data_IF_204328068060
#
_entry.id   IF_204328068060
#
_cell.length_a   1.000
_cell.length_b   1.000
_cell.length_c   1.000
_cell.angle_alpha   90.00
_cell.angle_beta   90.00
_cell.angle_gamma   90.00
#
_symmetry.space_group_name_H-M   'P 1'
#
loop_
_entity.id
_entity.type
_entity.pdbx_description
1 polymer ?
#
# COMPACT_ATOMS: atom_id res chain seq x y z
N UNK A 1 14.84 45.41 -20.25
CA UNK A 1 14.70 44.47 -19.27
C UNK A 1 15.68 43.17 -19.07
N UNK A 2 16.12 43.45 -17.51
CA UNK A 2 17.64 42.30 -17.21
C UNK A 2 16.89 41.68 -16.42
N UNK A 3 16.56 39.77 -17.20
CA UNK A 3 16.40 39.02 -16.32
C UNK A 3 17.13 38.56 -15.59
N UNK A 4 16.87 38.88 -14.10
CA UNK A 4 17.42 38.34 -13.00
C UNK A 4 17.45 36.77 -12.80
N UNK A 5 17.87 36.14 -13.51
CA UNK A 5 18.27 34.70 -12.74
C UNK A 5 18.94 34.81 -11.25
N UNK A 6 17.66 34.09 -10.55
CA UNK A 6 17.55 34.30 -9.16
C UNK A 6 18.54 32.64 -9.19
N UNK A 7 19.91 32.66 -9.33
CA UNK A 7 20.97 31.21 -9.22
C UNK A 7 19.99 30.99 -7.27
N UNK A 8 18.69 30.07 -7.31
CA UNK A 8 18.89 28.71 -5.93
C UNK A 8 20.31 28.63 -5.65
N UNK A 9 21.11 28.50 -4.83
CA UNK A 9 22.07 28.42 -4.13
C UNK A 9 21.46 27.35 -3.75
N UNK A 10 20.81 25.68 -3.52
CA UNK A 10 20.06 24.62 -3.01
C UNK A 10 22.12 24.63 -2.12
N UNK A 11 21.66 24.74 -0.87
CA UNK A 11 22.59 24.27 0.13
C UNK A 11 23.31 23.15 -0.04
N UNK A 12 24.62 22.51 -0.14
CA UNK A 12 25.21 21.55 0.12
C UNK A 12 24.64 20.27 1.13
N UNK A 13 24.45 19.42 0.55
CA UNK A 13 23.67 18.09 1.52
C UNK A 13 24.25 18.23 2.69
N UNK A 14 23.86 17.75 3.50
CA UNK A 14 24.41 17.04 5.10
C UNK A 14 24.80 15.63 4.71
N UNK A 15 26.08 15.58 5.25
CA UNK A 15 26.67 14.30 4.71
C UNK A 15 26.75 13.27 6.10
N UNK A 16 26.34 12.32 6.42
CA UNK A 16 26.19 11.37 7.47
C UNK A 16 26.88 10.53 8.05
N UNK A 17 27.99 10.14 8.07
CA UNK A 17 29.24 9.42 7.54
C UNK A 17 29.25 8.29 9.39
N UNK A 18 28.97 8.60 10.48
CA UNK A 18 28.77 8.10 11.64
C UNK A 18 27.32 7.94 12.70
N UNK A 19 27.66 8.42 13.39
CA UNK A 19 26.61 7.96 14.91
C UNK A 19 26.03 9.62 14.58
N UNK A 20 25.06 9.99 14.60
CA UNK A 20 24.78 11.61 14.68
C UNK A 20 23.44 11.93 15.31
N UNK A 21 23.64 12.59 16.30
CA UNK A 21 22.13 13.28 16.64
C UNK A 21 22.34 14.75 16.45
N UNK A 22 21.04 15.27 15.81
CA UNK A 22 20.88 16.27 15.63
C UNK A 22 20.37 17.68 16.93
N UNK A 23 20.80 18.54 17.39
CA UNK A 23 19.91 19.32 18.31
C UNK A 23 18.70 19.14 17.91
N UNK A 24 17.83 19.60 19.04
CA UNK A 24 16.09 18.91 18.92
C UNK A 24 15.75 19.88 18.12
N UNK A 25 14.45 20.14 17.09
CA UNK A 25 13.73 20.70 16.47
C UNK A 25 14.55 21.70 15.88
N UNK A 26 15.80 21.63 15.17
CA UNK A 26 16.35 22.39 14.63
C UNK A 26 15.61 22.30 13.13
N UNK A 27 15.43 23.22 12.40
CA UNK A 27 15.10 23.54 10.74
C UNK A 27 16.17 23.59 10.04
N UNK A 28 16.28 22.59 9.04
CA UNK A 28 17.60 22.80 7.89
C UNK A 28 16.50 22.97 6.36
N UNK A 29 17.23 23.46 5.34
CA UNK A 29 17.37 23.76 4.33
C UNK A 29 17.70 22.73 3.25
N UNK A 30 18.14 21.89 3.84
CA UNK A 30 19.25 21.25 3.22
C UNK A 30 18.95 19.54 3.07
N UNK A 31 19.15 18.82 2.33
CA UNK A 31 19.20 17.33 1.52
C UNK A 31 19.79 16.99 2.69
N UNK A 32 19.47 15.67 3.28
CA UNK A 32 20.87 14.27 3.99
C UNK A 32 21.40 13.32 2.97
N UNK A 33 22.44 12.80 2.79
CA UNK A 33 23.43 12.12 2.48
C UNK A 33 23.74 10.83 3.32
N UNK A 34 23.41 9.95 3.58
CA UNK A 34 23.83 8.74 4.19
C UNK A 34 24.63 8.53 3.27
N UNK A 35 26.40 8.73 4.38
CA UNK A 35 27.54 7.93 3.56
C UNK A 35 27.98 6.88 4.07
N UNK A 36 27.38 6.37 5.56
CA UNK A 36 28.32 5.71 6.20
C UNK A 36 27.23 4.10 6.55
N UNK A 37 27.44 3.15 6.86
CA UNK A 37 27.15 2.08 7.05
C UNK A 37 26.96 2.36 8.42
N UNK A 38 26.47 0.91 9.22
CA UNK A 38 26.53 0.91 10.96
C UNK A 38 26.41 1.83 11.72
N UNK A 39 25.30 3.07 11.62
CA UNK A 39 25.26 3.86 12.13
C UNK A 39 23.87 4.34 12.37
N UNK A 40 23.84 5.28 13.59
CA UNK A 40 22.22 6.16 13.23
C UNK A 40 22.34 7.79 12.76
N UNK A 41 21.20 7.72 12.53
CA UNK A 41 20.84 9.34 12.31
C UNK A 41 19.72 9.86 12.97
N UNK A 42 19.65 10.13 14.31
CA UNK A 42 18.83 11.00 15.50
C UNK A 42 18.38 11.95 14.49
N UNK A 43 17.43 12.99 13.83
CA UNK A 43 17.65 14.34 13.78
C UNK A 43 16.32 14.53 15.05
N UNK A 44 16.28 13.69 16.39
CA UNK A 44 15.63 14.77 17.75
C UNK A 44 14.45 15.61 17.19
N UNK A 45 13.55 15.36 16.48
CA UNK A 45 12.28 15.98 16.19
C UNK A 45 12.45 16.92 15.10
N UNK A 46 13.56 17.11 14.35
CA UNK A 46 14.46 18.42 13.72
C UNK A 46 13.28 18.07 12.11
N UNK A 47 13.33 19.00 11.63
CA UNK A 47 13.03 19.42 10.03
C UNK A 47 13.32 19.56 9.23
N UNK A 48 14.02 19.17 7.93
CA UNK A 48 14.36 19.08 6.49
C UNK A 48 13.04 19.65 5.72
N UNK A 49 13.51 20.93 5.13
CA UNK A 49 12.48 21.68 4.27
C UNK A 49 13.03 21.59 2.84
N UNK A 50 12.73 21.14 1.81
CA UNK A 50 12.49 21.20 0.50
C UNK A 50 12.32 21.85 -0.31
N UNK A 51 12.58 22.17 -1.34
CA UNK A 51 12.20 23.05 -2.36
C UNK A 51 10.91 22.61 -3.81
N UNK A 52 10.33 21.52 -3.41
CA UNK A 52 9.67 20.64 -4.18
C UNK A 52 10.39 20.20 -5.67
N UNK A 53 11.94 19.59 -5.20
CA UNK A 53 12.73 18.98 -5.56
C UNK A 53 13.61 18.18 -5.18
N UNK A 54 14.30 17.11 -5.58
CA UNK A 54 15.36 16.15 -4.94
C UNK A 54 15.03 15.32 -3.78
N UNK A 55 15.55 14.66 -3.03
CA UNK A 55 15.25 13.55 -2.26
C UNK A 55 15.96 14.51 -1.03
N UNK A 56 15.27 14.29 -0.25
CA UNK A 56 15.11 14.65 1.45
C UNK A 56 16.26 13.84 1.99
N UNK A 57 16.21 12.74 2.13
CA UNK A 57 17.08 11.89 2.49
C UNK A 57 17.53 10.68 1.39
N UNK A 58 18.80 10.90 1.39
CA UNK A 58 19.29 9.35 0.56
C UNK A 58 20.41 8.62 0.75
N UNK A 59 20.02 7.33 0.67
CA UNK A 59 20.66 5.99 1.05
C UNK A 59 21.12 5.25 -0.17
N UNK A 60 22.35 4.91 -0.38
CA UNK A 60 22.44 4.25 -1.52
C UNK A 60 23.73 2.99 -1.10
N UNK A 61 23.42 2.41 -1.40
CA UNK A 61 24.26 0.66 -1.06
C UNK A 61 24.77 0.94 0.69
N UNK A 62 23.81 1.13 1.37
CA UNK A 62 24.27 1.25 3.00
C UNK A 62 23.80 -0.38 3.50
N UNK A 63 24.35 -0.49 4.55
CA UNK A 63 23.65 -1.62 5.89
C UNK A 63 23.95 -0.78 6.79
N UNK A 64 22.80 -1.88 7.73
CA UNK A 64 22.62 -1.16 8.91
C UNK A 64 22.44 -0.34 9.45
N UNK A 65 21.49 1.00 8.85
CA UNK A 65 21.37 2.17 9.20
C UNK A 65 19.51 2.40 9.68
N UNK A 66 20.12 3.05 10.93
CA UNK A 66 18.63 3.50 11.26
C UNK A 66 18.46 4.97 11.44
N UNK A 67 17.46 5.56 10.57
CA UNK A 67 16.68 7.24 10.27
C UNK A 67 15.75 7.22 11.16
N UNK A 68 15.79 7.95 12.49
CA UNK A 68 14.57 8.48 13.42
C UNK A 68 14.83 9.15 13.87
N UNK A 69 13.29 9.76 14.14
CA UNK A 69 12.78 11.56 14.88
C UNK A 69 13.24 12.38 13.56
N UNK A 70 12.74 12.32 12.62
CA UNK A 70 13.25 13.26 11.33
C UNK A 70 11.82 13.26 11.04
N UNK A 71 11.49 14.48 10.46
CA UNK A 71 10.79 15.40 10.06
C UNK A 71 11.42 15.50 8.43
N UNK A 72 10.59 15.44 7.59
CA UNK A 72 10.80 15.35 5.60
C UNK A 72 10.19 16.27 5.31
N UNK A 73 9.66 17.13 4.53
CA UNK A 73 8.73 17.79 3.73
C UNK A 73 9.17 18.67 2.74
N UNK A 74 8.47 18.91 1.77
CA UNK A 74 8.32 19.89 0.66
C UNK A 74 10.26 19.19 -0.49
N UNK A 75 10.22 18.08 -0.24
CA UNK A 75 11.15 17.37 -1.25
C UNK A 75 10.12 16.93 -2.67
N UNK A 76 11.09 16.44 -3.43
CA UNK A 76 9.80 15.28 -4.44
C UNK A 76 9.99 14.37 -4.31
N UNK A 77 10.95 13.60 -3.74
CA UNK A 77 11.07 12.62 -2.43
C UNK A 77 11.75 12.41 -1.26
N UNK A 78 10.85 12.31 -0.92
CA UNK A 78 10.93 12.26 1.39
C UNK A 78 12.19 11.65 2.04
N UNK A 79 12.28 10.24 1.68
CA UNK A 79 13.80 9.25 1.99
C UNK A 79 13.58 8.57 0.62
N UNK A 80 14.84 8.14 -0.26
CA UNK A 80 14.91 7.46 -1.08
C UNK A 80 16.04 6.50 -0.28
N UNK A 81 15.77 4.90 -0.62
CA UNK A 81 16.52 4.52 -0.55
C UNK A 81 17.51 3.09 -1.94
N UNK A 82 17.87 3.35 -1.94
CA UNK A 82 18.39 2.45 -3.17
C UNK A 82 19.83 1.23 -2.79
N UNK A 83 19.05 -0.09 -2.95
CA UNK A 83 20.11 -1.22 -2.32
C UNK A 83 20.32 -1.54 -0.98
N UNK A 84 20.31 -2.20 -0.69
CA UNK A 84 21.77 -2.54 1.06
C UNK A 84 20.76 -3.22 1.46
N UNK A 85 20.47 -3.49 3.28
CA UNK A 85 19.39 -4.39 4.09
C UNK A 85 19.80 -3.76 5.08
N UNK A 86 19.06 -4.61 6.33
CA UNK A 86 19.03 -4.18 7.98
C UNK A 86 18.90 -2.54 7.94
N UNK A 87 17.88 -1.89 7.03
CA UNK A 87 17.79 -0.27 7.61
C UNK A 87 16.55 -0.45 8.56
N UNK A 88 16.58 0.39 9.25
CA UNK A 88 15.51 0.91 10.17
C UNK A 88 15.04 2.19 10.35
N UNK A 89 13.53 2.31 10.44
CA UNK A 89 13.05 3.84 9.66
C UNK A 89 11.86 4.04 10.99
N UNK A 90 12.30 4.63 12.31
CA UNK A 90 11.13 4.60 13.18
C UNK A 90 11.07 6.11 13.70
N UNK A 91 9.43 6.59 13.63
CA UNK A 91 9.03 7.49 13.99
C UNK A 91 9.08 8.59 13.73
N UNK A 92 9.47 8.40 12.26
CA UNK A 92 9.72 9.77 11.34
C UNK A 92 8.85 9.85 11.11
N UNK A 93 8.55 11.84 10.09
CA UNK A 93 7.66 11.80 9.59
C UNK A 93 8.30 12.36 7.97
N UNK A 94 7.17 11.64 7.24
CA UNK A 94 7.51 11.86 5.51
C UNK A 94 6.31 12.25 5.05
N UNK A 95 5.53 13.32 5.53
CA UNK A 95 4.77 13.98 5.06
C UNK A 95 4.69 15.19 4.31
N UNK A 96 3.66 15.48 3.44
CA UNK A 96 4.25 16.46 2.51
C UNK A 96 5.39 17.07 1.48
N UNK A 97 5.85 15.66 0.75
CA UNK A 97 6.82 15.66 0.18
C UNK A 97 5.81 15.03 -1.57
N UNK A 98 6.32 15.68 -2.53
CA UNK A 98 5.63 16.01 -4.07
C UNK A 98 3.89 15.75 -3.74
N UNK A 99 3.73 16.67 -3.57
CA UNK A 99 1.94 17.09 -3.92
C UNK A 99 1.91 18.25 -5.21
N UNK A 100 1.54 16.99 -6.09
CA UNK A 100 1.10 17.57 -7.30
C UNK A 100 -0.47 16.39 -7.46
N UNK A 101 -1.20 17.48 -7.52
CA UNK A 101 -2.74 16.51 -7.78
C UNK A 101 -3.05 16.16 -8.98
N UNK A 102 -2.61 16.27 -10.25
CA UNK A 102 -2.90 16.35 -11.52
C UNK A 102 -2.13 15.40 -12.46
N UNK A 103 -0.55 14.59 -11.64
CA UNK A 103 -0.32 13.61 -12.07
C UNK A 103 -1.57 12.66 -12.69
N UNK A 104 -1.62 11.56 -13.76
CA UNK A 104 -2.86 10.73 -13.41
C UNK A 104 -1.75 9.65 -12.94
N UNK A 105 -2.69 8.50 -12.22
CA UNK A 105 -2.23 7.40 -11.69
C UNK A 105 -2.40 6.12 -12.78
N UNK A 106 -1.87 6.08 -13.23
CA UNK A 106 -1.37 4.94 -14.93
C UNK A 106 -1.17 4.09 -14.02
N UNK A 107 -1.81 2.73 -14.49
CA UNK A 107 -1.05 1.63 -14.87
C UNK A 107 -0.35 1.22 -13.46
N UNK A 108 -0.90 1.33 -12.32
CA UNK A 108 -0.46 0.57 -11.10
C UNK A 108 1.39 0.54 -11.49
N UNK A 109 1.85 1.73 -12.01
CA UNK A 109 3.33 1.70 -11.96
C UNK A 109 3.72 2.53 -10.76
N UNK A 110 5.24 1.98 -10.17
CA UNK A 110 5.88 2.79 -9.27
C UNK A 110 6.11 4.44 -9.55
N UNK A 111 5.52 5.09 -9.07
CA UNK A 111 5.39 6.53 -8.83
C UNK A 111 6.85 6.95 -8.18
N UNK A 112 7.79 7.93 -8.94
CA UNK A 112 9.07 8.24 -8.65
C UNK A 112 9.23 9.02 -7.64
N UNK A 113 8.52 9.17 -6.94
CA UNK A 113 8.01 10.78 -6.17
C UNK A 113 7.37 10.25 -5.28
N UNK A 114 6.96 10.61 -3.55
CA UNK A 114 6.04 10.75 -2.33
C UNK A 114 7.07 10.96 -0.99
N UNK A 115 6.04 9.77 -0.32
CA UNK A 115 7.01 10.46 1.06
C UNK A 115 8.49 8.98 1.16
N UNK A 116 8.04 8.45 1.11
CA UNK A 116 9.41 6.99 1.37
C UNK A 116 9.33 5.70 0.38
N UNK A 117 10.43 5.50 -0.47
CA UNK A 117 11.01 4.81 -1.25
C UNK A 117 11.64 3.73 -1.25
N UNK A 118 11.19 2.80 -1.07
CA UNK A 118 13.05 2.11 -0.97
C UNK A 118 13.15 0.83 -1.82
N UNK A 119 14.45 0.55 -2.93
CA UNK A 119 14.53 -0.43 -3.92
C UNK A 119 15.53 -0.86 -3.74
N UNK A 120 15.07 -2.32 -4.21
CA UNK A 120 16.12 -3.38 -3.86
C UNK A 120 16.77 -3.74 -2.15
N UNK A 121 15.72 -3.45 -1.44
CA UNK A 121 16.44 -3.28 -0.20
C UNK A 121 16.17 -4.98 0.36
N UNK A 122 16.80 -5.27 1.21
CA UNK A 122 16.47 -6.52 1.97
C UNK A 122 16.34 -6.38 3.55
N UNK A 123 15.30 -7.06 4.33
CA UNK A 123 15.91 -7.67 6.23
C UNK A 123 15.64 -5.87 6.42
N UNK A 124 14.69 -5.15 6.23
CA UNK A 124 15.03 -4.09 7.10
C UNK A 124 13.02 -3.70 7.61
N UNK A 125 13.14 -2.33 8.09
CA UNK A 125 11.68 -2.41 9.40
C UNK A 125 11.58 -0.74 8.86
N UNK A 126 10.17 -0.57 8.75
CA UNK A 126 9.61 0.97 9.20
C UNK A 126 8.55 0.75 9.82
N UNK A 127 8.79 1.74 11.35
CA UNK A 127 7.76 1.41 12.01
C UNK A 127 7.82 2.86 12.76
N UNK A 128 6.21 3.13 13.10
CA UNK A 128 5.33 3.95 13.60
C UNK A 128 6.09 5.35 12.34
N UNK A 129 6.34 5.50 11.54
CA UNK A 129 6.23 6.64 10.47
C UNK A 129 4.99 7.53 10.02
N UNK A 130 4.83 8.04 9.79
CA UNK A 130 3.87 9.21 9.03
C UNK A 130 4.62 9.54 8.05
N UNK A 131 3.61 9.30 6.80
CA UNK A 131 3.70 9.38 5.14
C UNK A 131 2.49 9.81 4.59
N UNK A 132 1.94 11.21 4.66
CA UNK A 132 0.77 11.97 4.71
C UNK A 132 1.11 12.82 3.60
N UNK A 133 -0.65 12.67 2.92
CA UNK A 133 -0.33 13.99 1.90
C UNK A 133 0.52 14.20 0.38
N UNK A 134 1.05 12.85 0.51
CA UNK A 134 2.04 12.64 -0.93
C UNK A 134 0.99 12.09 -2.01
N UNK A 135 2.32 12.66 -3.18
CA UNK A 135 1.15 11.19 -4.30
C UNK A 135 1.32 9.52 -4.02
N UNK A 136 2.10 9.23 -3.33
CA UNK A 136 2.23 7.93 -2.73
C UNK A 136 2.58 8.12 -1.59
N UNK A 137 2.37 7.22 -0.42
CA UNK A 137 2.99 7.31 0.82
C UNK A 137 4.11 6.75 1.55
N UNK A 138 3.99 5.28 1.16
CA UNK A 138 5.33 4.15 0.85
C UNK A 138 5.69 3.01 -0.06
N UNK A 139 6.70 3.24 -0.99
CA UNK A 139 6.30 2.27 -1.94
C UNK A 139 8.12 1.48 -1.23
N UNK A 140 7.58 0.05 -1.99
CA UNK A 140 8.94 -0.89 -1.50
C UNK A 140 8.88 -1.94 -2.69
N UNK A 141 9.97 -1.44 -3.66
CA UNK A 141 10.15 -2.10 -4.66
C UNK A 141 11.19 -2.93 -4.86
N UNK A 142 11.03 -4.16 -5.48
CA UNK A 142 12.04 -5.20 -5.90
C UNK A 142 12.32 -5.50 -4.47
N UNK A 143 12.16 -5.60 -3.25
CA UNK A 143 12.40 -5.67 -1.60
C UNK A 143 12.26 -7.50 -1.65
N UNK A 144 12.54 -7.54 -0.10
CA UNK A 144 12.00 -8.35 0.40
C UNK A 144 12.87 -8.37 1.66
N UNK A 145 11.62 -9.40 2.75
CA UNK A 145 11.63 -9.44 4.17
C UNK A 145 11.65 -8.27 4.88
N UNK A 146 10.49 -7.68 4.10
CA UNK A 146 10.40 -5.93 4.95
C UNK A 146 8.99 -5.90 6.22
N UNK A 147 9.84 -5.68 7.09
CA UNK A 147 8.67 -5.22 7.80
C UNK A 147 8.13 -3.88 8.22
N UNK A 148 6.92 -3.83 7.93
CA UNK A 148 6.09 -2.37 7.64
C UNK A 148 4.80 -2.33 8.58
N UNK A 149 4.85 -1.71 10.12
CA UNK A 149 4.97 -1.91 11.58
C UNK A 149 3.77 -0.38 11.71
N UNK A 150 3.13 -0.52 11.76
CA UNK A 150 2.36 0.94 13.00
C UNK A 150 3.19 2.16 12.22
N UNK A 151 2.73 2.03 11.22
CA UNK A 151 2.71 3.49 10.11
C UNK A 151 1.14 4.20 9.72
N UNK A 152 1.46 5.07 9.62
CA UNK A 152 0.31 5.90 9.48
C UNK A 152 0.59 6.45 8.03
N UNK A 153 -0.35 6.38 7.01
CA UNK A 153 -0.34 6.42 5.80
C UNK A 153 -1.59 7.27 4.97
N UNK A 154 -1.68 8.48 5.04
CA UNK A 154 -3.56 9.08 5.00
C UNK A 154 -3.03 10.18 3.32
N UNK A 155 -4.15 10.22 3.30
CA UNK A 155 -4.69 11.51 2.37
C UNK A 155 -3.48 11.55 1.18
N UNK A 156 -3.01 10.40 0.88
CA UNK A 156 -2.13 10.25 -0.30
C UNK A 156 -2.90 10.40 -1.53
N UNK A 157 -2.67 10.81 -2.57
CA UNK A 157 -3.26 10.64 -4.10
C UNK A 157 -3.78 9.61 -4.29
N UNK A 158 -2.82 8.26 -4.45
CA UNK A 158 -2.66 7.11 -5.58
C UNK A 158 -2.86 6.47 -4.53
N UNK A 159 -1.79 5.85 -3.57
CA UNK A 159 -1.21 4.51 -2.53
C UNK A 159 -0.76 5.39 -1.32
N UNK A 160 -1.57 4.40 -0.64
CA UNK A 160 -1.04 4.81 1.22
C UNK A 160 0.40 3.50 1.36
N UNK A 161 0.26 2.19 1.13
CA UNK A 161 1.68 1.65 0.96
C UNK A 161 1.40 0.70 -0.10
N UNK A 162 2.49 0.74 -0.92
CA UNK A 162 2.66 0.21 -2.41
C UNK A 162 4.33 -0.79 -2.57
N UNK A 163 3.60 -2.43 -2.88
CA UNK A 163 4.69 -3.47 -2.86
C UNK A 163 4.75 -3.79 -4.41
N UNK A 164 5.80 -3.39 -4.57
CA UNK A 164 6.18 -3.78 -6.42
C UNK A 164 7.32 -4.67 -6.61
N UNK A 165 7.16 -5.82 -6.97
CA UNK A 165 8.26 -7.21 -7.18
C UNK A 165 8.57 -7.39 -5.61
N UNK A 166 7.89 -6.82 -4.56
CA UNK A 166 8.53 -7.09 -2.60
C UNK A 166 8.04 -8.31 -2.43
N UNK A 167 8.58 -9.27 -1.73
CA UNK A 167 8.24 -10.70 -1.55
C UNK A 167 8.84 -11.13 0.02
N UNK A 168 7.93 -11.59 0.80
CA UNK A 168 8.45 -12.51 1.68
C UNK A 168 8.35 -11.24 2.90
N UNK A 169 7.39 -10.29 2.76
CA UNK A 169 7.22 -9.10 4.23
C UNK A 169 5.94 -9.59 5.21
N UNK A 170 5.67 -8.66 5.44
CA UNK A 170 5.34 -8.80 6.50
C UNK A 170 4.34 -7.17 6.63
N UNK A 171 3.39 -6.64 6.56
CA UNK A 171 2.51 -5.59 6.58
C UNK A 171 1.27 -5.43 7.82
N UNK A 172 1.85 -5.19 8.70
CA UNK A 172 0.67 -5.16 10.49
C UNK A 172 0.84 -3.87 10.98
N UNK A 173 -0.68 -3.67 11.81
CA UNK A 173 -1.18 -2.62 12.40
C UNK A 173 -0.57 -1.59 11.88
N UNK A 174 -0.52 -1.15 10.82
CA UNK A 174 -0.98 0.31 9.87
C UNK A 174 -1.61 0.58 10.22
N UNK A 175 -2.10 2.31 9.82
CA UNK A 175 -3.31 3.31 9.57
C UNK A 175 -2.99 3.90 8.16
N UNK A 176 -4.40 3.45 7.39
CA UNK A 176 -4.01 3.42 5.92
C UNK A 176 -5.24 3.98 5.71
N UNK A 177 -5.44 5.50 5.71
CA UNK A 177 -6.87 6.49 5.46
C UNK A 177 -6.95 7.12 4.38
N UNK A 178 -7.83 7.21 3.76
CA UNK A 178 -8.29 8.65 2.54
C UNK A 178 -7.62 8.54 1.45
N UNK A 179 -6.34 7.40 1.25
CA UNK A 179 -5.52 7.34 0.20
C UNK A 179 -6.67 7.33 -1.25
N UNK A 180 -7.49 8.05 -1.69
CA UNK A 180 -8.12 8.08 -3.03
C UNK A 180 -8.03 9.57 -3.22
N UNK A 181 -7.22 10.20 -3.38
CA UNK A 181 -7.79 11.83 -3.87
C UNK A 181 -8.01 11.77 -5.50
N UNK A 182 -7.36 10.60 -6.33
CA UNK A 182 -7.97 10.55 -7.59
C UNK A 182 -9.18 9.91 -7.74
N UNK A 183 -9.75 9.60 -6.63
CA UNK A 183 -11.25 8.73 -6.89
C UNK A 183 -12.31 9.53 -6.05
N UNK A 184 -12.39 10.57 -6.70
CA UNK A 184 -13.25 11.50 -5.95
C UNK A 184 -14.82 11.29 -5.66
N UNK A 185 -15.48 10.08 -5.89
CA UNK A 185 -16.43 9.85 -6.10
C UNK A 185 -16.95 8.39 -5.73
N UNK A 186 -18.11 8.14 -5.21
CA UNK A 186 -18.41 6.60 -4.49
C UNK A 186 -19.31 6.11 -6.00
N UNK A 187 -19.10 4.56 -6.20
CA UNK A 187 -19.62 3.96 -7.16
C UNK A 187 -19.23 4.01 -8.46
N UNK A 188 -17.77 4.35 -8.42
CA UNK A 188 -17.23 4.62 -9.87
C UNK A 188 -16.68 2.70 -10.49
N UNK A 189 -17.79 2.42 -11.63
CA UNK A 189 -17.48 1.32 -11.94
C UNK A 189 -15.87 0.68 -12.39
N UNK A 190 -15.14 1.94 -12.26
CA UNK A 190 -13.54 1.38 -12.90
C UNK A 190 -12.41 1.77 -11.69
N UNK A 191 -12.03 1.36 -11.51
CA UNK A 191 -10.85 1.26 -10.69
C UNK A 191 -9.74 2.58 -10.71
N UNK A 192 -9.71 3.47 -9.63
CA UNK A 192 -9.32 5.37 -10.05
C UNK A 192 -8.12 5.06 -10.04
N UNK A 193 -7.67 3.68 -9.94
CA UNK A 193 -5.58 3.36 -9.45
C UNK A 193 -5.18 4.05 -8.23
N UNK A 194 -6.21 4.32 -7.10
CA UNK A 194 -6.20 4.71 -5.73
C UNK A 194 -6.38 3.55 -5.00
N UNK A 195 -5.59 3.14 -3.44
CA UNK A 195 -6.13 2.23 -2.69
C UNK A 195 -4.62 2.08 -1.48
N UNK A 196 -5.08 1.50 -0.60
CA UNK A 196 -4.33 2.00 1.10
C UNK A 196 -3.42 0.88 0.45
N UNK A 197 -3.37 -0.33 0.11
CA UNK A 197 -2.30 -1.58 0.29
C UNK A 197 -2.30 -2.02 -1.20
N UNK A 198 -1.43 -1.88 -1.79
CA UNK A 198 -1.29 -2.37 -3.21
C UNK A 198 0.30 -3.57 -3.30
N UNK A 199 -0.38 -4.39 -3.99
CA UNK A 199 0.90 -5.76 -4.59
C UNK A 199 0.67 -6.13 -5.61
N UNK A 200 1.81 -5.54 -6.18
CA UNK A 200 1.90 -5.97 -8.13
C UNK A 200 2.90 -6.62 -8.19
N UNK A 201 3.10 -6.88 -9.69
CA UNK A 201 4.31 -7.61 -10.13
C UNK A 201 5.34 -8.64 -9.10
N UNK A 202 4.02 -9.62 -8.77
CA UNK A 202 5.33 -10.88 -8.44
C UNK A 202 5.27 -10.78 -6.60
N UNK A 203 4.49 -9.80 -6.18
CA UNK A 203 4.79 -9.25 -4.71
C UNK A 203 4.17 -10.70 -4.25
N UNK A 204 4.85 -11.56 -4.22
CA UNK A 204 4.58 -13.13 -3.52
C UNK A 204 4.47 -12.96 -1.81
N UNK A 205 3.92 -14.03 -1.34
CA UNK A 205 4.18 -14.25 0.33
C UNK A 205 4.03 -13.86 1.15
N UNK A 206 3.71 -12.25 0.84
CA UNK A 206 3.92 -11.25 2.29
C UNK A 206 2.43 -12.26 2.72
N UNK A 207 2.52 -11.20 4.04
CA UNK A 207 1.60 -11.34 5.01
C UNK A 207 1.12 -9.76 5.49
N UNK A 208 -0.33 -9.48 5.54
CA UNK A 208 -0.77 -8.52 5.81
C UNK A 208 -2.41 -8.56 6.51
N UNK A 209 -1.94 -8.02 7.75
CA UNK A 209 -2.36 -8.11 8.45
C UNK A 209 -2.80 -7.14 10.09
N UNK A 210 -3.55 -7.41 10.57
CA UNK A 210 -4.57 -5.99 11.76
C UNK A 210 -4.43 -4.89 11.11
N UNK A 211 -4.34 -4.50 10.16
CA UNK A 211 -4.32 -2.96 9.71
C UNK A 211 -5.57 -2.77 9.70
N UNK A 212 -5.67 -0.97 9.75
CA UNK A 212 -7.18 -0.44 9.27
C UNK A 212 -6.93 0.26 8.23
N UNK A 213 -8.23 -0.27 7.35
CA UNK A 213 -8.18 0.66 6.08
C UNK A 213 -9.75 1.35 5.89
N UNK A 214 -9.35 2.55 5.56
CA UNK A 214 -10.65 3.47 5.75
C UNK A 214 -10.19 4.58 4.57
N UNK A 215 -11.64 4.68 3.99
CA UNK A 215 -11.64 5.63 3.23
C UNK A 215 -10.87 5.74 1.84
N UNK A 216 -10.27 4.70 1.49
CA UNK A 216 -9.48 4.57 0.52
C UNK A 216 -10.07 4.19 -0.85
N UNK A 217 -9.42 4.31 -2.42
CA UNK A 217 -9.86 3.38 -3.34
C UNK A 217 -10.42 2.45 -3.40
N UNK A 218 -9.69 1.72 -3.64
CA UNK A 218 -9.26 0.23 -3.33
C UNK A 218 -9.24 0.10 -1.45
N UNK A 219 -9.30 -0.70 -0.78
CA UNK A 219 -8.60 -0.98 0.42
C UNK A 219 -7.14 -2.01 0.27
N UNK A 220 -7.61 -3.10 -0.32
CA UNK A 220 -6.17 -3.70 -0.89
C UNK A 220 -6.24 -4.09 -2.29
N UNK A 221 -6.01 -3.56 -2.83
CA UNK A 221 -5.53 -4.18 -4.51
C UNK A 221 -4.60 -4.91 -4.59
N UNK A 222 -4.61 -5.83 -5.02
CA UNK A 222 -3.89 -6.85 -5.52
C UNK A 222 -3.72 -7.72 -7.32
N UNK A 223 -2.42 -7.70 -7.93
CA UNK A 223 -2.47 -7.73 -9.49
C UNK A 223 -3.06 -6.67 -10.69
N UNK A 224 -3.16 -6.84 -11.49
CA UNK A 224 -4.05 -6.13 -12.90
C UNK A 224 -3.31 -6.35 -13.86
N UNK A 225 -2.40 -7.76 -14.24
CA UNK A 225 -2.72 -8.30 -15.68
C UNK A 225 -1.93 -9.83 -15.59
N UNK A 226 -2.36 -11.03 -16.40
CA UNK A 226 -1.80 -12.04 -16.00
C UNK A 226 -0.37 -11.91 -16.01
N UNK A 227 0.15 -13.24 -15.21
CA UNK A 227 1.79 -13.17 -14.97
C UNK A 227 2.72 -12.03 -14.10
N UNK A 228 1.70 -10.74 -13.70
CA UNK A 228 2.08 -9.82 -13.36
C UNK A 228 1.14 -10.11 -11.37
N UNK A 229 0.82 -10.81 -10.90
CA UNK A 229 -0.05 -11.04 -9.88
C UNK A 229 0.61 -11.71 -8.85
N UNK A 230 -0.09 -10.94 -8.04
CA UNK A 230 0.89 -11.61 -6.56
C UNK A 230 0.34 -13.12 -5.66
N UNK A 231 0.84 -13.86 -5.55
CA UNK A 231 0.74 -15.01 -5.07
C UNK A 231 0.85 -15.65 -3.48
N UNK A 232 0.10 -16.67 -3.17
CA UNK A 232 0.24 -16.94 -2.28
C UNK A 232 0.68 -16.24 -0.83
N UNK A 233 -0.45 -15.09 -1.36
CA UNK A 233 -0.73 -14.07 -0.25
C UNK A 233 -1.38 -14.51 1.03
N UNK A 234 -1.45 -14.01 2.58
CA UNK A 234 -2.12 -14.57 3.57
C UNK A 234 -2.58 -12.86 3.68
N UNK A 235 -3.83 -12.90 3.75
CA UNK A 235 -4.48 -11.62 4.12
C UNK A 235 -5.47 -11.15 5.56
N UNK A 236 -5.09 -11.36 6.31
CA UNK A 236 -5.96 -11.25 7.91
C UNK A 236 -6.33 -10.72 8.53
N UNK A 237 -6.87 -10.54 9.43
CA UNK A 237 -7.95 -9.52 10.80
C UNK A 237 -7.30 -8.08 10.41
N UNK A 238 -7.47 -7.61 9.14
CA UNK A 238 -7.74 -6.26 9.06
C UNK A 238 -9.28 -5.61 9.12
N UNK A 239 -9.09 -4.53 9.33
CA UNK A 239 -10.54 -3.44 9.58
C UNK A 239 -10.13 -2.50 8.14
N UNK A 240 -11.23 -2.97 6.84
CA UNK A 240 -11.71 -2.46 5.67
C UNK A 240 -12.88 -1.65 5.76
N UNK A 241 -12.90 -0.35 5.78
CA UNK A 241 -14.24 -0.04 5.61
C UNK A 241 -14.35 1.60 4.37
N UNK A 242 -15.59 1.44 3.81
CA UNK A 242 -15.56 2.90 2.90
C UNK A 242 -15.38 2.91 1.60
N UNK A 243 -14.12 1.94 1.34
CA UNK A 243 -13.50 1.67 0.18
C UNK A 243 -14.53 1.77 -0.99
N UNK A 244 -13.74 3.41 -1.48
CA UNK A 244 -14.55 3.56 -3.01
C UNK A 244 -15.36 2.78 -4.02
N UNK A 245 -14.21 1.83 -4.12
CA UNK A 245 -14.38 0.62 -5.46
C UNK A 245 -14.28 -0.38 -4.25
N UNK A 246 -13.21 -1.39 -4.14
CA UNK A 246 -13.53 -2.35 -3.09
C UNK A 246 -12.65 -2.56 -2.00
N UNK A 247 -13.19 -3.14 -1.20
CA UNK A 247 -13.22 -3.37 -0.03
C UNK A 247 -11.61 -4.06 0.07
N UNK A 248 -11.75 -5.41 -1.04
CA UNK A 248 -10.27 -6.40 -1.66
C UNK A 248 -10.69 -6.15 -3.06
N UNK A 249 -9.78 -6.13 -3.77
CA UNK A 249 -9.75 -6.58 -5.20
C UNK A 249 -8.46 -6.96 -5.49
N UNK A 250 -8.36 -8.65 -6.05
CA UNK A 250 -7.16 -9.15 -6.50
C UNK A 250 -7.69 -10.31 -7.85
N UNK A 251 -6.68 -9.52 -8.79
CA UNK A 251 -6.95 -10.42 -9.98
C UNK A 251 -5.58 -11.10 -10.29
N UNK A 252 -5.97 -12.23 -11.38
CA UNK A 252 -5.29 -13.03 -12.00
C UNK A 252 -4.59 -13.84 -11.05
N UNK A 253 -4.88 -14.23 -9.51
CA UNK A 253 -3.74 -14.31 -8.41
C UNK A 253 -3.98 -15.95 -8.22
N UNK A 254 -3.02 -16.32 -7.28
CA UNK A 254 -2.96 -17.75 -7.36
C UNK A 254 -3.06 -18.62 -5.86
N UNK A 255 -3.45 -19.13 -5.20
CA UNK A 255 -3.88 -19.59 -3.65
C UNK A 255 -3.32 -18.51 -2.86
N UNK A 256 -4.01 -17.28 -2.95
CA UNK A 256 -4.07 -16.60 -1.68
C UNK A 256 -5.06 -17.13 -0.29
N UNK A 257 -4.83 -16.58 0.67
CA UNK A 257 -5.74 -16.92 1.73
C UNK A 257 -6.12 -15.75 2.52
N UNK A 258 -7.10 -15.06 2.06
CA UNK A 258 -8.18 -14.25 2.95
C UNK A 258 -9.17 -14.76 4.20
N UNK A 259 -8.65 -14.16 5.46
CA UNK A 259 -9.47 -14.77 6.21
C UNK A 259 -9.44 -13.46 7.43
N UNK A 260 -10.46 -13.69 8.22
CA UNK A 260 -10.67 -13.38 9.77
C UNK A 260 -10.90 -11.68 9.47
N UNK A 261 -11.00 -11.20 7.98
CA UNK A 261 -11.09 -9.66 7.56
C UNK A 261 -12.58 -9.45 8.08
N UNK A 262 -12.77 -8.04 8.67
CA UNK A 262 -14.22 -7.35 8.10
C UNK A 262 -13.88 -6.37 7.46
N UNK A 263 -15.38 -6.16 6.39
CA UNK A 263 -15.32 -5.19 5.60
C UNK A 263 -16.83 -5.05 5.72
N UNK A 264 -16.56 -3.36 5.95
CA UNK A 264 -18.06 -2.68 5.97
C UNK A 264 -17.86 -1.16 5.39
N UNK A 265 -19.48 -1.01 4.50
CA UNK A 265 -19.74 -0.22 3.80
C UNK A 265 -19.29 0.33 2.91
N UNK A 266 -18.12 -0.88 2.36
CA UNK A 266 -17.51 -1.02 0.72
C UNK A 266 -18.54 -1.01 -0.26
N UNK A 267 -17.88 -0.09 -1.25
CA UNK A 267 -18.80 -0.96 -2.46
C UNK A 267 -19.25 -2.02 -3.02
N UNK A 268 -17.76 -2.29 -3.31
CA UNK A 268 -17.80 -4.42 -3.64
C UNK A 268 -16.74 -4.59 -1.69
N UNK A 269 -17.58 -5.32 -1.39
CA UNK A 269 -16.85 -6.43 -0.06
C UNK A 269 -15.24 -6.71 -0.60
N UNK A 270 -15.19 -7.59 -1.79
CA UNK A 270 -14.20 -8.15 -2.64
C UNK A 270 -14.83 -8.42 -3.90
N UNK A 271 -13.71 -7.96 -4.65
CA UNK A 271 -13.56 -8.55 -6.16
C UNK A 271 -12.70 -9.41 -6.43
N UNK A 272 -12.90 -10.87 -7.21
CA UNK A 272 -11.96 -11.44 -7.41
C UNK A 272 -12.32 -11.65 -9.61
N UNK A 273 -11.16 -11.25 -10.09
CA UNK A 273 -11.36 -11.36 -11.40
C UNK A 273 -10.05 -12.33 -11.56
N UNK A 274 -10.60 -14.06 -12.10
CA UNK A 274 -9.78 -14.69 -12.52
C UNK A 274 -8.38 -15.77 -11.67
N UNK A 275 -8.81 -15.17 -10.00
CA UNK A 275 -8.43 -15.86 -9.17
C UNK A 275 -8.68 -17.23 -9.18
N UNK A 276 -7.52 -18.10 -9.33
CA UNK A 276 -7.77 -19.31 -8.77
C UNK A 276 -7.24 -20.06 -7.21
N UNK A 277 -7.83 -20.87 -7.07
CA UNK A 277 -7.00 -21.64 -6.01
C UNK A 277 -7.22 -20.68 -4.14
N UNK A 278 -8.29 -20.07 -4.59
CA UNK A 278 -8.87 -19.24 -3.52
C UNK A 278 -8.90 -19.11 -2.09
N UNK A 279 -8.51 -18.96 -1.16
CA UNK A 279 -9.31 -19.47 0.12
C UNK A 279 -10.07 -18.19 0.91
N UNK A 280 -11.35 -17.90 0.93
CA UNK A 280 -12.00 -17.15 1.62
C UNK A 280 -12.65 -17.29 2.65
N UNK A 281 -12.34 -17.06 3.80
CA UNK A 281 -12.59 -18.05 4.94
C UNK A 281 -12.78 -16.94 5.84
N UNK A 282 -13.83 -17.63 7.06
CA UNK A 282 -14.15 -16.33 8.63
C UNK A 282 -14.11 -15.27 8.46
N UNK A 283 -14.35 -14.18 7.08
CA UNK A 283 -14.63 -12.86 6.76
C UNK A 283 -15.60 -12.54 7.38
N UNK A 284 -16.16 -11.50 8.11
CA UNK A 284 -17.39 -10.34 8.24
C UNK A 284 -17.30 -9.52 6.93
N UNK A 285 -18.53 -9.43 6.27
CA UNK A 285 -18.93 -8.36 5.14
C UNK A 285 -20.31 -8.19 5.56
N UNK A 286 -20.27 -6.87 5.63
CA UNK A 286 -21.68 -5.67 5.84
C UNK A 286 -21.69 -4.70 5.16
N UNK A 287 -22.97 -4.24 4.73
CA UNK A 287 -23.38 -3.25 3.79
C UNK A 287 -22.73 -2.71 2.53
N UNK A 288 -22.44 -3.70 2.11
CA UNK A 288 -21.36 -3.75 0.67
C UNK A 288 -22.54 -3.38 -0.11
N UNK A 289 -21.92 -2.46 -1.18
CA UNK A 289 -23.39 -1.44 -1.67
C UNK A 289 -23.63 -2.33 -3.18
N UNK A 290 -22.95 -2.68 -3.76
CA UNK A 290 -23.15 -3.68 -4.48
C UNK A 290 -23.44 -4.99 -4.37
N UNK A 291 -22.24 -5.72 -4.09
CA UNK A 291 -21.46 -7.29 -3.57
C UNK A 291 -21.17 -7.71 -2.55
N UNK A 292 -21.13 -8.78 -1.72
CA UNK A 292 -20.41 -8.49 -0.54
C UNK A 292 -19.24 -9.57 -1.22
N UNK A 293 -19.67 -10.23 -2.43
CA UNK A 293 -18.25 -10.74 -3.35
C UNK A 293 -18.83 -10.88 -4.33
N UNK A 294 -17.21 -10.54 -5.06
CA UNK A 294 -17.85 -10.85 -6.67
C UNK A 294 -16.20 -11.88 -7.12
N UNK A 295 -16.76 -13.05 -8.11
CA UNK A 295 -15.98 -13.69 -8.44
C UNK A 295 -15.82 -14.27 -9.99
N UNK A 296 -15.79 -13.07 -10.76
CA UNK A 296 -15.28 -13.82 -12.30
C UNK A 296 -14.54 -14.85 -12.41
N UNK A 297 -14.60 -16.16 -13.39
CA UNK A 297 -13.65 -16.84 -13.55
C UNK A 297 -13.54 -17.62 -12.19
N UNK A 298 -13.66 -17.86 -11.47
CA UNK A 298 -13.44 -18.66 -9.94
C UNK A 298 -13.45 -20.06 -10.33
N UNK A 299 -12.03 -20.53 -9.84
CA UNK A 299 -11.73 -22.16 -10.32
C UNK A 299 -11.14 -22.29 -8.93
N UNK A 300 -11.38 -23.38 -8.37
CA UNK A 300 -11.10 -24.50 -7.67
C UNK A 300 -11.20 -23.87 -5.69
N UNK A 301 -12.08 -22.96 -5.81
CA UNK A 301 -11.87 -21.79 -4.74
C UNK A 301 -12.61 -22.52 -3.78
N UNK A 302 -12.50 -22.19 -2.49
CA UNK A 302 -13.36 -22.10 -1.30
C UNK A 302 -13.67 -20.90 -0.22
N UNK A 303 -15.02 -20.95 -0.10
CA UNK A 303 -15.98 -20.13 0.61
C UNK A 303 -16.37 -20.88 1.90
N UNK A 304 -15.74 -20.46 3.03
CA UNK A 304 -16.41 -21.16 4.86
C UNK A 304 -16.35 -20.19 5.70
N UNK A 305 -17.37 -20.90 5.80
CA UNK A 305 -17.76 -19.60 7.42
C UNK A 305 -17.41 -17.86 7.49
N UNK A 306 -18.00 -17.66 6.37
CA UNK A 306 -18.13 -16.06 6.29
C UNK A 306 -19.46 -15.65 6.90
N UNK A 307 -19.59 -14.22 7.55
CA UNK A 307 -20.56 -14.00 7.70
C UNK A 307 -20.78 -12.61 6.54
N UNK A 308 -22.15 -12.65 6.29
CA UNK A 308 -22.46 -11.93 4.77
C UNK A 308 -23.84 -11.64 5.26
N UNK A 309 -23.80 -9.83 5.45
CA UNK A 309 -24.79 -8.92 5.49
C UNK A 309 -24.86 -7.89 3.75
N UNK A 310 -26.25 -8.24 3.94
CA UNK A 310 -26.40 -7.15 2.57
C UNK A 310 -26.63 -7.24 1.43
N UNK A 311 -25.53 -7.82 0.42
CA UNK A 311 -25.70 -8.08 -0.64
C UNK A 311 -24.85 -9.34 -0.81
N UNK A 312 -25.21 -9.89 -2.24
CA UNK A 312 -25.21 -11.25 -2.30
C UNK A 312 -23.08 -11.53 -2.37
N UNK A 313 -22.98 -13.02 -2.68
CA UNK A 313 -21.83 -13.73 -3.00
C UNK A 313 -22.58 -14.07 -4.77
N UNK A 314 -21.49 -13.50 -5.93
CA UNK A 314 -21.43 -13.63 -7.46
C UNK A 314 -20.14 -14.67 -7.69
N UNK A 315 -20.65 -15.60 -8.22
CA UNK A 315 -19.65 -16.36 -8.75
C UNK A 315 -20.30 -16.54 -10.20
N UNK A 316 -19.41 -16.12 -11.60
CA UNK A 316 -20.13 -16.25 -12.86
C UNK A 316 -18.62 -16.48 -13.47
N UNK A 317 -18.49 -16.83 -14.99
CA UNK A 317 -17.69 -16.69 -16.09
C UNK A 317 -18.53 -15.86 -16.99
N UNK A 318 -16.76 -15.25 -17.09
CA UNK A 318 -17.18 -13.77 -17.91
C UNK A 318 -15.71 -13.81 -19.29
N UNK A 319 -16.61 -12.93 -20.16
CA UNK A 319 -15.51 -12.97 -21.61
C UNK A 319 -14.57 -14.47 -21.84
N UNK A 320 -15.82 -15.31 -21.76
CA UNK A 320 -15.33 -16.87 -22.44
C UNK A 320 -14.71 -17.81 -20.94
N UNK A 321 -14.30 -17.01 -20.13
CA UNK A 321 -13.37 -17.89 -19.15
C UNK A 321 -14.74 -18.79 -18.45
N UNK A 322 -14.02 -19.85 -17.53
CA UNK A 322 -14.61 -20.79 -16.87
C UNK A 322 -14.68 -20.37 -15.71
N UNK A 323 -15.50 -21.25 -14.91
CA UNK A 323 -16.15 -21.26 -13.41
C UNK A 323 -16.35 -23.23 -13.13
N UNK A 324 -15.08 -23.21 -11.95
CA UNK A 324 -15.69 -24.49 -11.32
C UNK A 324 -14.92 -24.90 -10.82
N UNK A 325 -14.93 -26.19 -10.06
CA UNK A 325 -14.54 -26.65 -8.52
C UNK A 325 -14.91 -25.97 -7.37
N UNK A 326 -15.26 -24.81 -7.41
CA UNK A 326 -15.54 -24.00 -5.79
C UNK A 326 -16.58 -24.78 -4.87
N UNK A 327 -15.90 -24.62 -3.98
CA UNK A 327 -17.08 -25.06 -2.71
C UNK A 327 -17.43 -23.82 -1.38
N UNK A 328 -18.47 -24.12 -1.34
CA UNK A 328 -19.66 -22.95 -0.04
C UNK A 328 -19.49 -24.19 1.18
N UNK A 329 -19.18 -23.69 2.26
CA UNK A 329 -19.49 -24.24 3.63
C UNK A 329 -19.50 -23.16 4.68
N UNK A 330 -20.76 -23.84 5.54
CA UNK A 330 -21.24 -22.78 6.95
C UNK A 330 -20.95 -21.19 6.83
N UNK A 331 -21.24 -20.66 5.66
CA UNK A 331 -21.26 -19.12 5.52
C UNK A 331 -22.63 -18.93 6.29
N UNK A 332 -22.97 -17.74 7.00
CA UNK A 332 -23.63 -17.43 7.35
C UNK A 332 -24.60 -15.92 6.48
N UNK A 333 -26.08 -15.70 6.29
CA UNK A 333 -26.13 -14.96 5.85
C UNK A 333 -27.52 -14.58 5.95
N UNK A 334 -27.76 -12.95 6.01
CA UNK A 334 -28.69 -12.51 6.52
C UNK A 334 -29.09 -11.20 5.36
N UNK A 335 -30.64 -10.36 5.85
CA UNK A 335 -30.59 -9.39 5.02
C UNK A 335 -31.31 -9.79 3.49
N UNK A 336 -31.16 -11.10 3.05
CA UNK A 336 -31.55 -12.14 2.05
C UNK A 336 -30.43 -11.85 1.26
N UNK A 337 -29.49 -11.77 1.61
CA UNK A 337 -28.29 -12.30 1.06
C UNK A 337 -27.87 -13.23 0.08
N UNK A 338 -27.73 -14.09 -1.10
CA UNK A 338 -27.54 -15.23 -1.79
C UNK A 338 -26.26 -15.17 -1.88
N UNK A 339 -25.79 -16.99 -1.82
CA UNK A 339 -24.51 -17.52 -2.91
C UNK A 339 -25.59 -17.82 -4.39
N UNK A 340 -24.86 -16.60 -5.47
CA UNK A 340 -25.43 -17.06 -6.67
C UNK A 340 -23.97 -17.81 -7.90
N UNK A 341 -24.35 -18.65 -8.22
CA UNK A 341 -23.50 -19.77 -8.52
C UNK A 341 -23.91 -19.53 -10.67
N UNK A 342 -23.98 -18.55 -11.35
CA UNK A 342 -24.11 -18.62 -12.51
C UNK A 342 -22.92 -19.07 -13.40
N UNK A 343 -23.31 -20.04 -14.03
CA UNK A 343 -22.49 -21.20 -15.05
C UNK A 343 -21.37 -21.61 -14.18
N UNK A 344 -21.18 -21.84 -12.92
CA UNK A 344 -20.30 -22.20 -12.15
C UNK A 344 -21.00 -23.56 -11.29
N UNK A 345 -19.88 -24.73 -11.60
CA UNK A 345 -20.14 -25.80 -11.27
C UNK A 345 -19.12 -26.43 -10.41
#
# INVERSE_FOLDING_TARGET
MKLFALLLVLAAPMRIAKDTTLPPNGVYHQAVIIAGSNLTFDCNGSTFIGEGIGVGILIQNRTSVTIRNCKVRGFDVGAYVLGGKNFVFERNDFSGNYVDDNSAIEDLKPIPHGGIILNGVQNSRLQGNTSNGNVAGIQILNSSKMRVLQNTTSRNRGWGIYLFGTTSSTIYTNTVEYNNRSCPQWGVDAGCGAAGIVLTQGSNRNLIGWNTLNYDGDGIYQGNTPGAASNDLEIFNNTIAHSVANGIEATFSLRNYIHDNTFTDDNYGAWFGYAQQLRFENNAIRNSHVKSVEHDNAQSSRYAGNLIDGADILLQPVQGGSCAGNSFSNNTRFNNAQIVTTGCQ
#
